data_IF_172477862395
#
_entry.id   IF_172477862395
#
_cell.length_a   1.000
_cell.length_b   1.000
_cell.length_c   1.000
_cell.angle_alpha   90.00
_cell.angle_beta   90.00
_cell.angle_gamma   90.00
#
_symmetry.space_group_name_H-M   'P 1'
#
loop_
_entity.id
_entity.type
_entity.pdbx_description
1 polymer ?
#
# COMPACT_ATOMS: atom_id res chain seq x y z
N UNK A 1 -26.69 -7.29 -18.23
CA UNK A 1 -27.32 -6.52 -17.18
C UNK A 1 -25.38 -6.66 -17.13
N UNK A 2 -24.38 -5.60 -16.96
CA UNK A 2 -23.26 -5.34 -16.47
C UNK A 2 -22.76 -5.55 -15.53
N UNK A 3 -21.89 -6.53 -14.70
CA UNK A 3 -21.69 -7.09 -12.99
C UNK A 3 -20.46 -5.89 -13.04
N UNK A 4 -20.97 -4.69 -11.90
CA UNK A 4 -19.65 -3.50 -11.69
C UNK A 4 -18.82 -4.80 -10.57
N UNK A 5 -17.97 -5.44 -10.51
CA UNK A 5 -17.29 -6.16 -9.38
C UNK A 5 -16.63 -4.85 -8.26
N UNK A 6 -16.17 -5.35 -6.89
CA UNK A 6 -15.60 -4.98 -6.02
C UNK A 6 -15.59 -5.73 -5.71
N UNK A 7 -13.73 -5.62 -5.35
CA UNK A 7 -13.20 -6.85 -4.63
C UNK A 7 -13.40 -7.60 -3.31
N UNK A 8 -13.92 -6.21 -2.26
CA UNK A 8 -14.31 -6.70 -1.07
C UNK A 8 -15.62 -6.91 -0.57
N UNK A 9 -16.08 -5.77 -1.61
CA UNK A 9 -17.76 -5.43 -1.13
C UNK A 9 -18.98 -6.39 -2.33
N UNK A 10 -18.44 -6.44 -3.37
CA UNK A 10 -19.54 -6.92 -4.16
C UNK A 10 -18.55 -7.77 -5.48
N UNK A 11 -18.68 -8.98 -4.87
CA UNK A 11 -17.06 -10.12 -5.51
C UNK A 11 -18.04 -11.51 -6.01
N UNK A 12 -17.65 -12.48 -6.58
CA UNK A 12 -18.34 -13.61 -6.48
C UNK A 12 -18.96 -14.33 -5.14
N UNK A 13 -17.96 -14.28 -4.05
CA UNK A 13 -18.95 -14.97 -2.62
C UNK A 13 -19.44 -14.37 -1.63
N UNK A 14 -19.47 -13.12 -1.53
CA UNK A 14 -20.44 -12.08 -1.20
C UNK A 14 -21.89 -12.46 -1.83
N UNK A 15 -21.44 -12.06 -3.20
CA UNK A 15 -23.06 -12.35 -3.66
C UNK A 15 -23.47 -14.18 -3.18
N UNK A 16 -22.84 -14.80 -3.53
CA UNK A 16 -23.60 -16.37 -3.16
C UNK A 16 -23.82 -16.13 -1.54
N UNK A 17 -22.76 -15.97 -0.80
CA UNK A 17 -23.49 -15.48 0.28
C UNK A 17 -24.63 -15.01 0.31
N UNK A 18 -25.00 -13.01 0.00
CA UNK A 18 -26.36 -12.99 -0.35
C UNK A 18 -27.34 -13.50 -0.75
N UNK A 19 -26.67 -14.59 -1.75
CA UNK A 19 -28.14 -14.96 -2.26
C UNK A 19 -28.62 -16.32 -1.54
N UNK A 20 -27.82 -16.82 -1.18
CA UNK A 20 -28.00 -18.32 0.54
C UNK A 20 -28.65 -17.44 1.63
N UNK A 21 -27.92 -16.46 1.52
CA UNK A 21 -28.89 -15.71 3.02
C UNK A 21 -30.49 -15.30 2.49
N UNK A 22 -30.79 -14.70 0.89
CA UNK A 22 -32.04 -14.83 0.94
C UNK A 22 -33.19 -15.97 0.40
N UNK A 23 -32.54 -16.93 -0.09
CA UNK A 23 -33.42 -18.27 -0.65
C UNK A 23 -33.29 -19.10 0.32
N UNK A 24 -32.50 -19.46 1.03
CA UNK A 24 -32.25 -20.82 2.12
C UNK A 24 -32.47 -20.25 3.66
N UNK A 25 -32.33 -19.02 3.98
CA UNK A 25 -32.24 -18.79 5.39
C UNK A 25 -30.81 -18.61 6.07
N UNK A 26 -30.02 -19.13 5.43
CA UNK A 26 -28.44 -18.87 5.34
C UNK A 26 -28.25 -18.37 6.63
N UNK A 27 -27.59 -18.26 7.74
CA UNK A 27 -26.94 -17.32 8.56
C UNK A 27 -25.77 -18.26 9.35
N UNK A 28 -24.74 -17.73 9.57
CA UNK A 28 -23.53 -18.10 10.29
C UNK A 28 -23.94 -17.34 11.87
N UNK A 29 -23.86 -18.15 12.97
CA UNK A 29 -24.18 -18.06 14.21
C UNK A 29 -22.59 -17.70 14.98
N UNK A 30 -21.94 -17.71 14.18
CA UNK A 30 -20.47 -17.40 15.27
C UNK A 30 -19.77 -16.67 14.61
N UNK A 31 -19.17 -16.07 14.77
CA UNK A 31 -18.05 -14.99 14.11
C UNK A 31 -16.71 -16.04 13.69
N UNK A 32 -16.21 -15.94 12.30
CA UNK A 32 -15.86 -16.39 11.36
C UNK A 32 -13.86 -15.96 11.93
N UNK A 33 -13.63 -15.06 12.54
CA UNK A 33 -12.59 -13.92 12.55
C UNK A 33 -12.78 -13.76 13.94
N UNK A 34 -11.36 -13.92 14.64
CA UNK A 34 -11.24 -12.60 16.23
C UNK A 34 -11.82 -11.20 15.58
N UNK A 35 -12.65 -10.70 17.16
CA UNK A 35 -13.01 -9.26 16.63
C UNK A 35 -11.61 -8.53 16.49
N UNK A 36 -12.27 -7.62 16.01
CA UNK A 36 -11.55 -6.71 15.17
C UNK A 36 -10.25 -7.00 14.45
N UNK A 37 -10.94 -7.93 13.56
CA UNK A 37 -10.30 -8.85 12.34
C UNK A 37 -10.06 -7.65 11.28
N UNK A 38 -9.17 -6.84 10.35
CA UNK A 38 -9.65 -5.88 9.40
C UNK A 38 -9.93 -7.32 7.57
N UNK A 39 -10.04 -6.29 6.86
CA UNK A 39 -9.80 -6.58 5.83
C UNK A 39 -8.55 -6.72 5.53
N UNK A 40 -7.24 -6.27 5.35
CA UNK A 40 -5.90 -6.21 5.90
C UNK A 40 -5.19 -7.35 6.48
N UNK A 41 -5.90 -7.50 7.10
CA UNK A 41 -5.61 -8.35 8.14
C UNK A 41 -5.92 -10.35 7.31
N UNK A 42 -7.25 -10.06 7.12
CA UNK A 42 -7.21 -11.21 6.45
C UNK A 42 -6.55 -11.56 4.82
N UNK A 43 -6.61 -10.37 4.23
CA UNK A 43 -5.57 -10.36 3.12
C UNK A 43 -3.65 -10.58 3.22
N UNK A 44 -3.01 -9.83 4.10
CA UNK A 44 -2.13 -10.15 4.63
C UNK A 44 -1.85 -11.70 5.01
N UNK A 45 -2.74 -12.58 5.98
CA UNK A 45 -2.80 -14.20 6.04
C UNK A 45 -2.50 -15.06 4.74
N UNK A 46 -2.96 -14.64 3.23
CA UNK A 46 -3.21 -15.08 2.18
C UNK A 46 -1.56 -14.88 1.48
N UNK A 47 -1.21 -13.47 1.55
CA UNK A 47 -0.06 -13.34 1.26
C UNK A 47 0.97 -13.21 1.76
N UNK A 48 1.15 -13.96 3.13
CA UNK A 48 2.00 -13.95 4.27
C UNK A 48 2.19 -15.46 3.83
N UNK A 49 1.20 -16.26 3.84
CA UNK A 49 1.25 -17.73 3.34
C UNK A 49 1.43 -18.42 2.00
N UNK A 50 1.35 -17.54 1.41
CA UNK A 50 1.83 -17.31 -0.36
C UNK A 50 3.46 -16.77 -0.40
N UNK A 51 4.07 -16.51 0.85
CA UNK A 51 5.70 -15.93 0.50
C UNK A 51 5.13 -14.78 -0.05
N UNK A 52 4.88 -13.89 -0.85
CA UNK A 52 4.23 -12.63 -1.68
C UNK A 52 4.47 -11.59 -0.63
N UNK A 53 5.51 -11.31 -0.53
CA UNK A 53 5.91 -9.74 0.31
C UNK A 53 5.95 -8.44 -0.67
N UNK A 54 6.80 -8.77 -1.67
CA UNK A 54 6.18 -7.74 -2.76
C UNK A 54 4.68 -7.30 -3.08
N UNK A 55 3.74 -8.22 -3.09
CA UNK A 55 2.36 -8.35 -3.66
C UNK A 55 1.69 -7.50 -2.74
N UNK A 56 2.45 -8.01 -1.31
CA UNK A 56 1.68 -7.27 0.52
C UNK A 56 2.58 -5.59 -0.29
N UNK A 57 3.41 -5.70 -0.45
CA UNK A 57 3.91 -3.93 -0.68
C UNK A 57 2.88 -3.29 -1.79
N UNK A 58 2.74 -3.49 -2.43
CA UNK A 58 2.03 -3.21 -3.75
C UNK A 58 0.39 -2.86 -3.61
N UNK A 59 -0.33 -3.94 -2.47
CA UNK A 59 -1.42 -3.86 -2.10
C UNK A 59 -1.61 -2.59 -1.01
N UNK A 60 -0.96 -2.97 0.04
CA UNK A 60 -0.70 -1.98 1.07
C UNK A 60 -0.43 -0.24 0.40
N UNK A 61 0.18 -0.58 -0.42
CA UNK A 61 0.22 0.88 -1.50
C UNK A 61 -0.62 1.18 -2.44
N UNK A 62 -1.80 0.75 -3.09
CA UNK A 62 -2.82 0.73 -3.95
C UNK A 62 -4.08 0.61 -2.69
N UNK A 63 -4.39 0.29 -2.09
CA UNK A 63 -5.39 -0.12 -1.02
C UNK A 63 -5.30 0.96 -0.14
N UNK A 64 -6.17 2.39 0.31
CA UNK A 64 -6.70 2.77 1.18
C UNK A 64 -7.16 2.58 2.66
N UNK A 65 -7.68 3.15 3.56
CA UNK A 65 -8.12 3.26 5.11
C UNK A 65 -8.93 2.10 4.99
N UNK A 66 -9.65 2.07 3.72
CA UNK A 66 -11.24 0.74 3.77
C UNK A 66 -10.75 -0.36 4.07
N UNK A 67 -9.66 -0.88 3.72
CA UNK A 67 -9.17 -1.95 4.37
C UNK A 67 -8.89 -2.53 5.47
N UNK A 68 -9.08 -1.19 6.29
CA UNK A 68 -8.56 -1.10 7.70
C UNK A 68 -9.89 -1.17 8.85
N UNK A 69 -11.07 -1.30 8.09
CA UNK A 69 -12.01 -1.41 8.84
C UNK A 69 -12.31 -2.72 9.46
N UNK A 70 -12.96 -3.09 10.27
CA UNK A 70 -12.96 -4.47 10.81
C UNK A 70 -14.31 -4.70 9.94
N UNK A 71 -14.12 -6.02 9.86
CA UNK A 71 -15.02 -7.04 9.04
C UNK A 71 -16.55 -7.58 10.27
N UNK A 72 -17.48 -7.49 9.19
CA UNK A 72 -18.66 -8.38 9.70
C UNK A 72 -18.57 -9.54 9.46
N UNK A 73 -19.38 -10.50 10.54
CA UNK A 73 -19.50 -11.41 9.74
C UNK A 73 -19.81 -12.26 8.44
N UNK A 74 -20.78 -11.26 7.64
CA UNK A 74 -21.08 -11.17 6.49
C UNK A 74 -19.93 -10.89 5.51
N UNK A 75 -19.16 -9.66 5.92
CA UNK A 75 -18.09 -9.03 4.94
C UNK A 75 -16.75 -10.15 5.21
N UNK A 76 -16.41 -10.69 6.01
CA UNK A 76 -15.53 -11.59 6.32
C UNK A 76 -15.60 -12.65 5.48
N UNK A 77 -16.50 -13.10 4.66
CA UNK A 77 -17.03 -14.17 3.99
C UNK A 77 -16.52 -13.87 2.24
N UNK A 78 -16.02 -12.33 2.20
CA UNK A 78 -15.71 -12.27 1.08
C UNK A 78 -14.65 -13.25 0.48
N UNK A 79 -13.91 -13.55 1.00
CA UNK A 79 -12.95 -15.00 0.71
C UNK A 79 -13.63 -15.73 0.66
N UNK A 80 -13.23 -16.71 -0.40
CA UNK A 80 -14.28 -17.95 -0.41
C UNK A 80 -13.80 -18.89 1.07
N UNK A 81 -12.49 -19.17 1.15
CA UNK A 81 -12.42 -19.84 2.22
C UNK A 81 -13.30 -19.72 3.61
N UNK A 82 -13.30 -18.62 3.94
CA UNK A 82 -14.36 -17.94 4.55
C UNK A 82 -15.79 -18.15 4.23
N UNK A 83 -16.34 -18.06 3.48
CA UNK A 83 -17.37 -18.25 3.17
C UNK A 83 -17.84 -19.95 3.49
N UNK A 84 -16.62 -20.93 2.89
CA UNK A 84 -17.24 -22.07 3.23
C UNK A 84 -16.79 -22.56 4.28
N UNK A 85 -16.19 -21.98 5.33
CA UNK A 85 -16.28 -21.92 6.97
C UNK A 85 -17.61 -21.56 7.48
N UNK A 86 -18.41 -20.67 7.02
CA UNK A 86 -19.60 -20.41 7.24
C UNK A 86 -20.22 -21.07 7.08
N UNK A 87 -20.55 -21.93 5.94
CA UNK A 87 -21.40 -22.77 5.58
C UNK A 87 -21.79 -23.95 5.96
N UNK A 88 -20.19 -25.10 6.51
CA UNK A 88 -20.07 -25.73 6.93
C UNK A 88 -20.60 -24.94 9.04
N UNK A 89 -20.79 -24.19 9.12
CA UNK A 89 -20.94 -23.66 10.72
C UNK A 89 -22.58 -23.41 10.28
N UNK A 90 -23.17 -23.47 9.51
CA UNK A 90 -24.77 -23.52 9.21
C UNK A 90 -25.32 -24.60 9.52
N UNK A 91 -26.96 -24.59 10.37
CA UNK A 91 -27.44 -25.52 10.31
C UNK A 91 -28.93 -25.06 9.79
N UNK A 92 -29.41 -26.12 8.98
CA UNK A 92 -29.13 -27.67 8.52
C UNK A 92 -27.66 -27.26 7.55
N UNK A 93 -26.52 -28.38 7.24
CA UNK A 93 -26.13 -28.08 6.42
C UNK A 93 -26.55 -28.44 4.88
N UNK A 94 -26.39 -27.58 4.27
CA UNK A 94 -26.56 -27.35 2.94
C UNK A 94 -26.43 -28.15 2.16
N UNK A 95 -25.09 -29.18 2.20
CA UNK A 95 -24.49 -30.07 1.38
C UNK A 95 -23.61 -31.00 2.07
N UNK A 96 -23.16 -32.25 1.95
CA UNK A 96 -21.65 -32.80 2.59
C UNK A 96 -20.58 -32.58 1.51
N UNK A 97 -19.53 -31.75 1.88
CA UNK A 97 -18.72 -31.05 1.11
C UNK A 97 -17.93 -32.34 0.49
N UNK A 98 -17.46 -32.17 -0.87
CA UNK A 98 -16.94 -33.38 -1.83
C UNK A 98 -15.24 -32.50 -1.90
N UNK A 99 -14.61 -32.80 -1.34
CA UNK A 99 -13.17 -32.17 -1.43
C UNK A 99 -12.43 -33.15 -2.91
N UNK A 100 -12.22 -32.41 -3.71
CA UNK A 100 -11.30 -32.35 -4.63
C UNK A 100 -9.75 -32.60 -4.59
N UNK A 101 -9.05 -33.31 -4.49
CA UNK A 101 -7.69 -33.27 -4.01
C UNK A 101 -6.92 -32.67 -5.60
N UNK A 102 -6.48 -31.20 -5.28
CA UNK A 102 -5.59 -30.87 -6.34
C UNK A 102 -4.66 -30.85 -6.01
N UNK A 103 -2.94 -31.27 -6.68
CA UNK A 103 -2.18 -31.80 -5.85
C UNK A 103 -1.78 -30.27 -6.24
N UNK A 104 -1.72 -29.17 -5.68
CA UNK A 104 -1.14 -28.22 -5.78
C UNK A 104 0.35 -28.14 -5.10
N UNK A 105 1.72 -27.56 -5.75
CA UNK A 105 3.20 -27.69 -5.14
C UNK A 105 2.57 -26.64 -3.81
N UNK A 106 2.92 -27.40 -2.52
CA UNK A 106 3.46 -26.41 -1.95
C UNK A 106 4.59 -26.04 -2.06
N UNK A 107 4.35 -24.53 -2.12
CA UNK A 107 5.52 -23.69 -2.00
C UNK A 107 5.88 -23.45 -0.57
N UNK A 108 6.93 -23.94 0.22
CA UNK A 108 7.35 -24.26 1.37
C UNK A 108 7.55 -22.73 1.90
N UNK A 109 7.17 -21.88 2.91
CA UNK A 109 7.17 -20.77 3.12
C UNK A 109 8.76 -20.01 3.37
N UNK A 110 9.64 -19.69 2.53
CA UNK A 110 10.67 -19.35 2.81
C UNK A 110 10.52 -18.18 3.60
N UNK A 111 11.30 -18.16 4.24
CA UNK A 111 10.83 -16.55 5.66
C UNK A 111 11.48 -15.21 4.82
N UNK A 112 10.76 -14.75 3.80
CA UNK A 112 10.42 -13.81 3.45
C UNK A 112 9.45 -12.33 3.98
N UNK A 113 9.00 -12.83 4.75
CA UNK A 113 8.31 -11.47 5.33
C UNK A 113 8.76 -9.86 5.96
N UNK A 114 10.27 -10.13 5.63
CA UNK A 114 10.91 -9.18 5.71
C UNK A 114 12.00 -7.99 4.37
N UNK A 115 11.55 -9.00 3.35
CA UNK A 115 12.42 -8.40 2.25
C UNK A 115 12.28 -7.20 1.17
N UNK A 116 11.28 -6.76 1.71
CA UNK A 116 11.04 -5.14 1.02
C UNK A 116 11.45 -4.06 1.85
N UNK A 117 11.01 -4.81 3.45
CA UNK A 117 11.84 -3.69 4.25
C UNK A 117 13.30 -3.61 4.17
N UNK A 118 13.72 -4.59 4.12
CA UNK A 118 15.23 -5.01 4.08
C UNK A 118 16.30 -4.15 3.18
N UNK A 119 15.34 -4.71 1.90
CA UNK A 119 15.53 -3.65 1.00
C UNK A 119 15.73 -1.95 0.90
N UNK A 120 14.58 -1.68 1.41
CA UNK A 120 14.18 -0.40 1.35
C UNK A 120 15.12 0.02 2.96
N UNK A 121 15.08 -0.59 3.37
CA UNK A 121 16.96 0.19 4.60
C UNK A 121 17.70 0.34 3.69
N UNK A 122 18.28 -1.06 3.09
CA UNK A 122 19.57 -0.80 2.57
C UNK A 122 19.90 0.64 1.51
N UNK A 123 18.67 0.34 0.89
CA UNK A 123 18.18 1.42 -0.12
C UNK A 123 18.75 3.25 0.07
N UNK A 124 18.36 3.07 1.24
CA UNK A 124 18.15 4.32 1.93
C UNK A 124 19.70 4.44 2.82
N UNK A 125 20.47 3.91 3.58
CA UNK A 125 21.63 3.41 4.37
C UNK A 125 22.60 3.95 2.95
N UNK A 126 22.33 2.95 1.92
CA UNK A 126 23.49 2.88 0.87
C UNK A 126 23.24 4.44 0.33
N UNK A 127 22.36 5.23 -0.31
CA UNK A 127 21.95 6.25 -0.72
C UNK A 127 22.64 7.68 0.36
N UNK A 128 22.39 7.48 1.75
CA UNK A 128 22.87 8.63 2.59
C UNK A 128 24.02 8.11 2.44
N UNK A 129 24.96 6.91 2.76
CA UNK A 129 26.28 7.14 2.69
C UNK A 129 26.99 7.74 1.71
N UNK A 130 26.70 7.16 0.07
CA UNK A 130 26.96 7.66 -1.08
C UNK A 130 26.84 9.08 -1.38
N UNK A 131 25.83 10.05 -0.69
CA UNK A 131 26.07 11.04 -0.64
C UNK A 131 26.27 11.67 0.00
N UNK A 132 26.94 11.52 1.39
CA UNK A 132 27.73 12.12 2.60
C UNK A 132 29.55 12.05 1.52
N UNK A 133 29.47 10.93 0.79
CA UNK A 133 31.31 10.51 0.51
C UNK A 133 31.19 11.09 -1.40
N UNK A 134 30.13 11.00 -1.83
CA UNK A 134 30.09 10.99 -3.47
C UNK A 134 29.41 12.55 -3.82
N UNK A 135 28.64 12.77 -3.32
CA UNK A 135 27.71 14.28 -3.88
C UNK A 135 28.13 15.20 -4.51
N UNK A 136 29.74 15.89 -3.68
CA UNK A 136 30.25 16.27 -4.37
C UNK A 136 31.28 16.33 -6.05
N UNK A 137 31.64 15.07 -6.08
CA UNK A 137 32.44 14.41 -6.87
C UNK A 137 31.51 14.18 -7.82
N UNK A 138 29.93 13.13 -8.00
CA UNK A 138 29.23 13.10 -9.15
C UNK A 138 28.02 13.82 -9.01
N UNK A 139 28.20 15.19 -9.00
CA UNK A 139 26.61 16.13 -9.16
C UNK A 139 25.80 15.62 -10.45
N UNK A 140 26.16 15.00 -11.10
CA UNK A 140 24.93 14.22 -12.29
C UNK A 140 24.67 13.53 -12.25
N UNK A 141 25.23 12.28 -11.18
CA UNK A 141 24.47 11.29 -10.99
C UNK A 141 23.39 11.50 -9.86
N UNK A 142 23.59 12.03 -8.31
CA UNK A 142 22.67 12.17 -8.19
C UNK A 142 21.60 13.45 -8.51
N UNK A 143 21.60 14.13 -9.49
CA UNK A 143 20.62 14.85 -10.45
C UNK A 143 19.65 13.94 -10.86
N UNK A 144 20.23 12.94 -11.43
CA UNK A 144 19.44 12.00 -12.06
C UNK A 144 18.61 11.09 -11.11
N UNK A 145 19.35 10.65 -10.07
CA UNK A 145 19.02 9.92 -8.55
C UNK A 145 17.99 10.20 -7.98
N UNK A 146 17.99 11.98 -7.67
CA UNK A 146 16.90 12.72 -7.77
C UNK A 146 15.55 12.88 -8.25
N UNK A 147 16.13 13.38 -9.80
CA UNK A 147 14.96 13.33 -10.89
C UNK A 147 14.32 12.09 -10.56
N UNK A 148 14.89 10.99 -10.90
CA UNK A 148 14.16 9.54 -10.85
C UNK A 148 13.21 9.09 -9.55
N UNK A 149 13.58 9.32 -8.49
CA UNK A 149 12.90 9.12 -7.11
C UNK A 149 11.61 10.40 -7.18
N UNK A 150 11.76 11.27 -7.64
CA UNK A 150 10.87 12.13 -6.90
C UNK A 150 9.74 11.51 -8.30
N UNK A 151 10.23 11.42 -9.59
CA UNK A 151 9.25 11.22 -10.29
C UNK A 151 8.59 10.10 -10.42
N UNK A 152 9.19 9.15 -9.79
CA UNK A 152 8.70 7.76 -9.79
C UNK A 152 7.59 8.21 -8.53
N UNK A 153 7.95 8.99 -7.35
CA UNK A 153 6.93 9.12 -6.14
C UNK A 153 6.04 9.99 -6.69
N UNK A 154 5.91 11.00 -7.74
CA UNK A 154 4.84 11.62 -8.08
C UNK A 154 4.26 10.85 -9.13
N UNK A 155 4.57 9.88 -9.50
CA UNK A 155 4.02 9.03 -10.80
C UNK A 155 2.94 7.95 -9.89
N UNK A 156 3.42 7.46 -9.08
CA UNK A 156 2.34 6.44 -7.77
C UNK A 156 1.92 7.23 -7.29
N UNK A 157 1.88 8.46 -6.75
CA UNK A 157 0.73 9.81 -6.00
C UNK A 157 -0.30 9.94 -7.38
N UNK A 158 0.32 10.24 -8.59
CA UNK A 158 -1.10 9.97 -9.74
C UNK A 158 -1.94 8.94 -9.66
N UNK A 159 -1.16 8.23 -9.78
CA UNK A 159 -1.62 6.43 -9.82
C UNK A 159 -2.76 6.06 -8.87
N UNK A 160 -2.09 6.61 -7.28
CA UNK A 160 -3.25 6.15 -6.44
C UNK A 160 -4.44 7.45 -6.69
N UNK A 161 -4.40 8.84 -6.42
CA UNK A 161 -4.97 9.81 -7.01
C UNK A 161 -6.21 9.22 -8.30
N UNK A 162 -5.34 8.68 -9.56
CA UNK A 162 -6.76 8.58 -10.28
C UNK A 162 -7.39 7.52 -10.03
N UNK A 163 -6.83 6.04 -8.55
CA UNK A 163 -7.06 4.52 -8.22
C UNK A 163 -8.60 5.44 -7.94
N UNK A 164 -8.15 6.69 -6.80
CA UNK A 164 -9.41 7.13 -5.83
C UNK A 164 -10.33 7.80 -6.55
N UNK A 165 -10.51 8.49 -7.50
CA UNK A 165 -11.42 10.05 -7.93
C UNK A 165 -11.45 9.57 -9.71
N UNK A 166 -10.91 8.54 -9.75
CA UNK A 166 -10.87 8.00 -11.16
C UNK A 166 -11.12 6.30 -11.74
N UNK A 167 -11.48 5.91 -10.72
CA UNK A 167 -12.46 4.47 -10.82
C UNK A 167 -13.18 4.37 -9.32
N UNK A 168 -14.13 3.24 -10.42
CA UNK A 168 -14.42 2.55 -9.15
C UNK A 168 -14.41 1.69 -8.21
N UNK A 169 -13.35 1.52 -7.86
CA UNK A 169 -12.33 0.83 -7.05
C UNK A 169 -12.68 1.26 -5.42
N UNK A 170 -13.62 1.31 -5.03
CA UNK A 170 -13.71 1.56 -3.28
C UNK A 170 -12.85 1.16 -2.33
N UNK A 171 -12.07 0.03 -2.45
CA UNK A 171 -11.35 -0.32 -1.76
C UNK A 171 -10.18 0.63 -1.92
N UNK A 172 -9.64 1.31 -3.12
CA UNK A 172 -8.45 2.23 -3.12
C UNK A 172 -9.08 3.88 -2.39
N UNK A 173 -10.07 4.35 -2.12
CA UNK A 173 -10.40 5.37 -1.35
C UNK A 173 -9.83 5.76 0.24
N UNK A 174 -9.81 6.75 0.17
CA UNK A 174 -9.07 7.64 1.12
C UNK A 174 -7.91 6.86 2.09
N UNK A 175 -6.81 6.81 0.44
CA UNK A 175 -5.73 6.08 0.72
C UNK A 175 -4.61 7.26 1.23
N UNK A 176 -3.98 7.10 2.57
CA UNK A 176 -3.31 7.98 2.98
C UNK A 176 -1.72 7.93 2.59
N UNK A 177 -1.40 6.95 1.77
CA UNK A 177 -0.04 7.02 1.37
C UNK A 177 0.20 8.42 0.08
N UNK A 178 -1.18 8.78 -0.50
CA UNK A 178 -0.94 10.19 -1.09
C UNK A 178 -0.49 11.00 -0.10
N UNK A 179 -0.09 11.67 0.97
CA UNK A 179 0.67 12.53 1.98
C UNK A 179 1.89 12.52 1.33
N UNK A 180 2.44 11.09 1.58
CA UNK A 180 3.47 10.99 0.83
C UNK A 180 3.89 10.79 -0.45
N UNK A 181 3.39 10.18 -0.93
CA UNK A 181 3.01 10.12 -2.47
C UNK A 181 2.69 10.94 -3.39
N UNK A 182 3.41 12.94 -3.37
CA UNK A 182 2.83 13.86 -3.80
C UNK A 182 2.70 13.81 -5.12
N UNK A 183 2.37 13.68 -5.99
CA UNK A 183 1.93 14.20 -7.38
C UNK A 183 2.27 14.84 -7.93
N UNK A 184 2.92 16.19 -7.29
CA UNK A 184 3.38 17.64 -7.84
C UNK A 184 4.70 16.82 -8.02
N UNK A 185 5.45 15.75 -7.48
CA UNK A 185 6.72 15.42 -7.58
C UNK A 185 6.97 15.18 -8.92
N UNK A 186 5.89 14.87 -9.60
CA UNK A 186 6.30 14.36 -11.10
C UNK A 186 6.47 15.31 -11.86
N UNK A 187 6.03 16.63 -11.73
CA UNK A 187 6.68 17.76 -12.18
C UNK A 187 7.99 18.52 -11.66
N UNK A 188 7.75 18.36 -9.94
CA UNK A 188 9.13 18.95 -9.80
C UNK A 188 10.37 18.56 -10.00
N UNK A 189 10.58 16.85 -9.99
CA UNK A 189 11.25 15.96 -10.84
C UNK A 189 11.96 16.73 -11.74
N UNK A 190 11.30 17.23 -13.07
CA UNK A 190 12.02 18.37 -13.99
C UNK A 190 12.35 19.09 -13.95
N UNK A 191 11.38 19.71 -13.06
CA UNK A 191 12.23 21.19 -12.35
C UNK A 191 13.42 21.09 -11.87
N UNK A 192 14.27 19.70 -11.08
CA UNK A 192 15.39 20.24 -10.92
C UNK A 192 16.73 19.99 -12.01
N UNK A 193 16.24 19.89 -13.12
CA UNK A 193 17.00 20.24 -14.36
C UNK A 193 17.48 21.93 -14.87
N UNK A 194 16.44 22.71 -14.00
CA UNK A 194 16.46 24.14 -14.12
C UNK A 194 16.63 24.68 -12.18
N UNK A 195 17.36 25.87 -12.51
CA UNK A 195 17.32 26.43 -11.65
C UNK A 195 16.02 27.70 -11.54
N UNK A 196 15.49 26.43 -11.03
CA UNK A 196 14.12 27.24 -10.68
C UNK A 196 13.86 27.64 -8.69
N UNK A 197 13.48 29.27 -8.52
CA UNK A 197 13.49 29.47 -7.51
C UNK A 197 12.81 29.14 -6.04
N UNK A 198 11.82 28.29 -6.87
CA UNK A 198 10.81 28.14 -5.73
C UNK A 198 10.85 26.49 -5.34
N UNK A 199 11.69 25.79 -6.17
CA UNK A 199 12.27 24.46 -5.54
C UNK A 199 12.84 24.62 -4.09
N UNK A 200 13.20 25.62 -3.78
CA UNK A 200 13.58 25.65 -2.44
C UNK A 200 12.35 25.51 -1.68
N UNK A 201 11.44 26.71 -1.83
CA UNK A 201 10.12 26.68 -1.18
C UNK A 201 9.34 25.39 -1.23
N UNK A 202 9.27 25.02 -2.03
CA UNK A 202 8.55 23.19 -2.63
C UNK A 202 9.42 22.45 -1.71
N UNK A 203 10.79 21.74 -1.69
CA UNK A 203 11.06 20.86 -0.86
C UNK A 203 10.92 21.24 0.59
N UNK A 204 11.26 22.12 0.79
CA UNK A 204 11.22 22.57 2.52
C UNK A 204 9.60 21.95 3.26
N UNK A 205 8.25 22.30 1.77
CA UNK A 205 7.38 22.16 2.44
C UNK A 205 6.73 20.69 2.24
N UNK A 206 7.46 19.80 0.75
CA UNK A 206 7.36 18.17 1.06
C UNK A 206 8.17 17.94 2.15
N UNK A 207 9.41 18.53 2.81
CA UNK A 207 10.44 17.75 4.29
C UNK A 207 9.23 18.05 5.21
N UNK A 208 8.50 18.90 5.74
CA UNK A 208 7.55 19.32 6.53
C UNK A 208 6.47 18.08 6.77
N UNK A 209 6.33 17.95 5.30
CA UNK A 209 5.17 16.71 5.15
C UNK A 209 5.60 15.54 5.42
N UNK A 210 6.80 15.35 5.00
CA UNK A 210 7.98 13.52 5.67
C UNK A 210 7.79 13.78 7.00
N UNK A 211 8.20 15.04 7.59
CA UNK A 211 8.45 14.99 8.77
C UNK A 211 7.00 14.37 9.58
N UNK A 212 5.88 15.27 9.27
CA UNK A 212 4.51 15.16 9.61
C UNK A 212 3.96 13.54 9.38
N UNK A 213 4.09 12.76 8.31
CA UNK A 213 3.73 11.89 7.78
C UNK A 213 4.70 10.68 8.83
N UNK A 214 5.96 10.66 8.84
CA UNK A 214 6.91 10.22 9.91
C UNK A 214 6.50 10.02 11.23
N UNK A 215 6.31 11.16 11.87
CA UNK A 215 5.52 11.35 13.13
C UNK A 215 4.45 10.50 13.56
N UNK A 216 3.13 10.96 12.63
CA UNK A 216 2.02 10.54 12.61
C UNK A 216 2.36 8.53 12.28
N UNK A 217 3.03 8.46 11.89
CA UNK A 217 3.23 6.75 11.25
C UNK A 217 2.23 5.94 11.86
N UNK A 218 2.46 5.51 13.05
CA UNK A 218 1.20 5.06 13.86
C UNK A 218 -0.21 5.44 14.48
N UNK A 219 -0.10 6.67 14.02
CA UNK A 219 -1.50 6.92 15.06
C UNK A 219 -2.63 7.40 13.46
N UNK A 220 -2.18 7.36 12.16
CA UNK A 220 -3.13 7.42 10.88
C UNK A 220 -4.14 6.05 10.79
N UNK A 221 -5.41 6.66 10.82
CA UNK A 221 -6.44 5.45 10.44
C UNK A 221 -5.94 4.71 9.30
N UNK A 222 -5.16 4.20 8.57
CA UNK A 222 -4.94 3.49 7.64
C UNK A 222 -3.17 3.33 8.08
N UNK A 223 -3.37 1.01 7.81
CA UNK A 223 -2.07 0.71 8.20
C UNK A 223 -0.88 1.22 7.02
N UNK A 224 0.08 1.60 7.24
CA UNK A 224 1.28 1.83 6.22
C UNK A 224 2.01 0.47 6.14
N UNK A 225 2.71 0.23 5.24
CA UNK A 225 3.87 -0.95 4.73
C UNK A 225 4.99 -0.68 5.68
N UNK A 226 5.68 -1.35 6.01
CA UNK A 226 7.34 -0.82 7.15
C UNK A 226 7.55 -0.43 6.06
N UNK A 227 8.06 -1.26 5.20
CA UNK A 227 9.11 -1.01 4.06
C UNK A 227 9.12 0.92 3.43
N UNK A 228 7.87 1.19 3.17
CA UNK A 228 7.84 2.51 3.31
C UNK A 228 7.91 3.47 3.96
N UNK A 229 8.31 3.42 5.98
CA UNK A 229 8.92 4.42 6.08
C UNK A 229 10.33 4.76 5.80
N UNK A 230 10.99 3.48 5.56
CA UNK A 230 12.52 4.07 4.93
C UNK A 230 12.75 4.50 3.73
N UNK A 231 11.47 4.60 3.23
CA UNK A 231 11.42 5.16 1.62
C UNK A 231 11.24 6.76 1.89
N UNK A 232 10.55 6.67 2.70
CA UNK A 232 10.01 8.19 3.05
C UNK A 232 10.78 8.89 3.70
N UNK A 233 11.77 8.37 4.49
CA UNK A 233 12.89 9.06 5.08
C UNK A 233 14.02 9.09 4.22
N UNK A 234 13.91 8.22 3.27
CA UNK A 234 14.67 8.05 1.77
C UNK A 234 14.40 9.65 1.14
N UNK A 235 13.01 10.42 1.23
CA UNK A 235 12.24 11.60 0.34
C UNK A 235 12.81 12.66 1.24
N UNK A 236 12.85 12.49 2.67
CA UNK A 236 13.25 13.50 3.60
C UNK A 236 14.31 13.67 3.21
N UNK A 237 15.35 12.69 3.45
CA UNK A 237 16.85 13.17 3.39
C UNK A 237 17.24 14.08 1.93
N UNK A 238 16.69 13.28 0.90
CA UNK A 238 17.08 14.29 -0.45
C UNK A 238 16.23 15.01 -0.34
N UNK A 239 15.23 15.39 -0.15
CA UNK A 239 14.34 16.84 0.04
C UNK A 239 15.27 18.04 0.55
N UNK A 240 15.58 18.03 1.55
CA UNK A 240 16.21 18.70 2.44
C UNK A 240 18.05 18.67 1.69
N UNK A 241 18.51 17.91 1.16
CA UNK A 241 20.15 17.97 0.42
C UNK A 241 19.69 19.01 -1.16
N UNK A 242 18.29 18.86 -1.61
CA UNK A 242 17.86 19.99 -2.17
C UNK A 242 17.56 21.49 -2.17
N UNK A 243 16.87 21.23 -0.97
CA UNK A 243 16.57 22.65 -0.27
C UNK A 243 18.29 23.54 0.25
N UNK A 244 19.59 22.43 0.67
CA UNK A 244 20.72 23.18 0.79
C UNK A 244 21.35 23.69 -1.13
N UNK A 245 20.92 23.07 -1.83
CA UNK A 245 21.64 23.17 -2.79
C UNK A 245 21.03 24.46 -3.69
N UNK A 246 19.75 23.99 -3.88
CA UNK A 246 18.57 25.87 -3.86
C UNK A 246 18.48 26.85 -3.34
N UNK A 247 19.15 26.92 -1.76
CA UNK A 247 19.26 28.15 -0.66
C UNK A 247 20.56 28.39 -1.57
N UNK A 248 21.82 27.74 -1.85
CA UNK A 248 22.76 28.52 -2.38
C UNK A 248 22.95 28.96 -3.77
N UNK A 249 22.17 28.44 -4.29
CA UNK A 249 22.04 29.46 -5.78
C UNK A 249 20.55 30.52 -5.86
N UNK A 250 19.96 30.79 -4.86
CA UNK A 250 19.56 32.34 -4.46
C UNK A 250 20.29 33.09 -4.03
N UNK A 251 21.23 32.65 -3.61
CA UNK A 251 22.86 33.92 -3.00
C UNK A 251 23.64 34.43 -4.01
N UNK A 252 23.52 33.70 -5.08
CA UNK A 252 24.31 33.73 -6.52
C UNK A 252 23.54 34.37 -7.49
#
# INVERSE_FOLDING_TARGET
>A
RYYQYDFLFDNCTTRVSELLSKTTGFTVPQPLVPKGTTYRNMLHEYLDKGNQPWSKLGIDLLLGSKIDEPVSIASSMFLPDYLMKGLDSSKPLLAKPKTYFLQTPVIEAGNSMYMPTLVMSFLLIGIVLLSQWKQQQWPLFFKILDSALFYITGMAGILLLFMWIGTDHKACSNNYNLIWALPTHAIAAFALWKKRQWMHTYFKASSLVYIIVLASWWFLPQEFNPALFYFVLLLLYRSVMQQKWHAHARNI
#
